data_IF_777661940875
#
_entry.id   IF_777661940875
#
_cell.length_a   1.000
_cell.length_b   1.000
_cell.length_c   1.000
_cell.angle_alpha   90.00
_cell.angle_beta   90.00
_cell.angle_gamma   90.00
#
_symmetry.space_group_name_H-M   'P 1'
#
loop_
_entity.id
_entity.type
_entity.pdbx_description
1 polymer ?
#
# COMPACT_ATOMS: atom_id res chain seq x y z
N UNK A 1 -0.55 -16.27 -27.38
CA UNK A 1 -0.42 -14.72 -27.58
C UNK A 1 -1.59 -14.35 -26.57
N UNK A 2 -1.63 -13.13 -25.90
CA UNK A 2 -2.13 -12.73 -25.49
C UNK A 2 -3.84 -12.24 -25.98
N UNK A 3 -5.05 -11.31 -25.68
CA UNK A 3 -5.66 -11.42 -26.84
C UNK A 3 -5.57 -9.67 -25.94
N UNK A 4 -6.23 -8.85 -27.16
CA UNK A 4 -5.81 -7.00 -27.21
C UNK A 4 -6.27 -6.42 -25.57
N UNK A 5 -7.32 -7.52 -25.75
CA UNK A 5 -8.22 -7.12 -24.20
C UNK A 5 -7.30 -7.10 -23.34
N UNK A 6 -6.87 -8.25 -22.84
CA UNK A 6 -6.18 -8.78 -21.21
C UNK A 6 -4.90 -8.08 -21.26
N UNK A 7 -3.83 -7.56 -22.50
CA UNK A 7 -2.87 -6.97 -22.90
C UNK A 7 -2.94 -5.26 -22.43
N UNK A 8 -4.51 -4.57 -22.89
CA UNK A 8 -4.56 -3.27 -22.26
C UNK A 8 -4.84 -3.37 -21.20
N UNK A 9 -5.80 -4.23 -19.87
CA UNK A 9 -6.33 -4.44 -19.21
C UNK A 9 -5.06 -4.50 -17.99
N UNK A 10 -3.62 -5.17 -18.35
CA UNK A 10 -3.28 -5.39 -17.35
C UNK A 10 -2.01 -3.66 -17.75
N UNK A 11 -2.10 -3.06 -18.45
CA UNK A 11 -1.69 -1.95 -18.78
C UNK A 11 -2.52 -1.10 -17.89
N UNK A 12 -3.68 -0.76 -17.87
CA UNK A 12 -4.30 0.03 -17.11
C UNK A 12 -4.38 -0.37 -15.42
N UNK A 13 -4.39 -1.29 -15.71
CA UNK A 13 -4.08 -2.11 -14.13
C UNK A 13 -2.45 -1.70 -13.51
N UNK A 14 -1.72 -2.09 -13.86
CA UNK A 14 -0.03 -0.89 -13.20
C UNK A 14 -0.08 0.53 -13.56
N UNK A 15 -0.97 1.27 -14.49
CA UNK A 15 -1.42 2.79 -13.99
C UNK A 15 -1.94 3.37 -13.11
N UNK A 16 -3.08 2.15 -13.02
CA UNK A 16 -4.18 2.52 -11.95
C UNK A 16 -3.48 1.95 -10.45
N UNK A 17 -2.65 1.01 -10.01
CA UNK A 17 -2.19 0.96 -8.84
C UNK A 17 -1.13 0.84 -8.69
N UNK A 18 -0.14 1.67 -9.57
CA UNK A 18 1.28 2.05 -9.66
C UNK A 18 1.15 3.58 -9.44
N UNK A 19 0.88 4.41 -8.31
CA UNK A 19 0.36 5.70 -7.92
C UNK A 19 1.55 6.33 -7.30
N UNK A 20 2.19 7.63 -6.88
CA UNK A 20 2.96 8.03 -5.95
C UNK A 20 1.88 8.98 -4.71
N UNK A 21 2.35 8.29 -3.73
CA UNK A 21 1.98 8.71 -2.40
C UNK A 21 2.85 9.04 -0.98
N UNK A 22 2.14 10.14 -0.27
CA UNK A 22 3.29 10.53 1.07
C UNK A 22 2.56 9.74 1.78
N UNK A 23 3.73 9.01 3.18
CA UNK A 23 3.00 8.47 4.26
C UNK A 23 2.51 7.33 3.89
N UNK A 24 2.04 7.36 5.27
CA UNK A 24 0.27 6.38 5.22
C UNK A 24 -0.59 6.56 4.60
N UNK A 25 -1.19 5.71 3.32
CA UNK A 25 -2.57 6.35 2.17
C UNK A 25 -3.30 6.74 3.48
N UNK A 26 -3.64 5.76 4.50
CA UNK A 26 -4.73 6.07 5.17
C UNK A 26 -5.36 7.24 6.20
N UNK A 27 -3.99 8.05 6.29
CA UNK A 27 -3.84 9.68 7.33
C UNK A 27 -4.27 10.32 6.25
N UNK A 28 -3.73 10.28 4.82
CA UNK A 28 -3.67 10.83 3.67
C UNK A 28 -5.00 10.80 3.19
N UNK A 29 -5.81 9.80 3.16
CA UNK A 29 -7.14 9.84 2.91
C UNK A 29 -7.66 11.21 3.59
N UNK A 30 -7.96 11.01 5.31
CA UNK A 30 -8.16 12.02 6.20
C UNK A 30 -7.73 12.88 5.71
N UNK A 31 -6.64 13.12 5.39
CA UNK A 31 -6.53 14.47 4.73
C UNK A 31 -6.62 14.88 4.22
N UNK A 32 -6.96 14.92 2.94
CA UNK A 32 -7.89 15.07 1.19
C UNK A 32 -8.97 14.97 1.81
N UNK A 33 -9.55 14.16 2.30
CA UNK A 33 -11.53 14.72 2.77
C UNK A 33 -11.39 15.87 3.06
N UNK A 34 -10.49 15.86 4.58
CA UNK A 34 -10.67 17.50 5.62
C UNK A 34 -10.06 18.18 4.11
N UNK A 35 -9.21 18.55 3.68
CA UNK A 35 -8.48 19.66 2.49
C UNK A 35 -10.05 20.07 1.74
N UNK A 36 -10.74 18.69 1.22
CA UNK A 36 -11.80 19.12 -0.12
C UNK A 36 -12.77 19.48 1.34
N UNK A 37 -13.70 19.24 2.25
CA UNK A 37 -14.35 19.39 2.64
C UNK A 37 -14.41 21.26 3.13
N UNK A 38 -13.04 21.77 3.09
CA UNK A 38 -12.64 23.13 4.17
C UNK A 38 -12.61 23.98 2.55
N UNK A 39 -12.56 22.93 1.30
CA UNK A 39 -12.60 23.92 -0.17
C UNK A 39 -14.25 23.70 -0.68
N UNK A 40 -14.54 23.10 -0.12
CA UNK A 40 -16.09 23.10 -0.29
C UNK A 40 -16.67 24.31 0.69
N UNK A 41 -16.46 24.30 1.91
CA UNK A 41 -16.86 25.29 3.02
C UNK A 41 -16.45 27.07 2.20
N UNK A 42 -15.35 26.62 1.58
CA UNK A 42 -14.71 27.89 1.00
C UNK A 42 -14.25 29.02 2.06
N UNK A 43 -13.90 28.53 3.49
CA UNK A 43 -13.63 29.41 4.44
C UNK A 43 -12.82 28.66 5.57
N UNK A 44 -12.13 29.15 6.31
CA UNK A 44 -11.81 28.08 7.26
C UNK A 44 -12.19 27.72 8.55
N UNK A 45 -12.25 26.15 8.70
CA UNK A 45 -13.75 25.92 10.04
C UNK A 45 -13.08 25.93 11.38
N UNK A 46 -14.07 26.52 11.98
CA UNK A 46 -13.63 26.16 13.84
C UNK A 46 -14.09 24.90 14.23
N UNK A 47 -14.45 23.99 13.54
CA UNK A 47 -14.78 22.06 14.18
C UNK A 47 -14.29 21.71 13.30
N UNK A 48 -13.97 20.45 13.92
CA UNK A 48 -13.92 19.37 12.65
C UNK A 48 -14.38 18.30 13.11
N UNK A 49 -15.43 17.36 12.32
CA UNK A 49 -15.66 15.78 13.18
C UNK A 49 -15.74 15.21 11.69
N UNK A 50 -14.72 14.06 12.35
CA UNK A 50 -14.08 12.97 11.72
C UNK A 50 -14.75 11.56 11.85
N UNK A 51 -15.72 11.12 11.04
CA UNK A 51 -16.21 9.66 11.27
C UNK A 51 -15.21 8.28 10.28
N UNK A 52 -14.51 7.33 11.04
CA UNK A 52 -13.82 6.42 10.51
C UNK A 52 -14.32 5.07 10.72
N UNK A 53 -14.14 4.23 9.42
CA UNK A 53 -14.50 2.62 9.92
C UNK A 53 -13.68 2.38 10.79
N UNK A 54 -13.58 1.31 11.31
CA UNK A 54 -12.74 0.77 12.15
C UNK A 54 -11.08 0.46 11.43
N UNK A 55 -11.09 -0.27 9.97
CA UNK A 55 -9.65 -0.22 9.22
C UNK A 55 -9.05 1.10 9.39
N UNK A 56 -9.61 2.45 8.91
CA UNK A 56 -8.78 3.92 8.95
C UNK A 56 -8.38 3.93 10.55
N UNK A 57 -9.36 3.72 10.99
CA UNK A 57 -8.53 3.82 12.83
C UNK A 57 -7.70 2.86 13.22
N UNK A 58 -7.53 1.93 12.92
CA UNK A 58 -6.16 1.19 13.33
C UNK A 58 -4.90 1.44 11.97
N UNK A 59 -5.25 1.80 11.05
CA UNK A 59 -4.21 1.79 10.07
C UNK A 59 -3.33 3.40 10.37
N UNK A 60 -3.92 4.46 11.38
CA UNK A 60 -4.04 5.69 11.37
C UNK A 60 -3.47 5.59 12.79
N UNK A 61 -4.18 5.16 13.80
CA UNK A 61 -4.10 5.30 15.11
C UNK A 61 -2.26 5.11 15.68
N UNK A 62 -1.39 4.45 14.67
CA UNK A 62 0.23 4.33 15.30
C UNK A 62 0.86 5.22 14.52
N UNK A 63 0.86 6.05 13.60
CA UNK A 63 1.74 6.63 12.21
C UNK A 63 1.72 7.95 12.25
N UNK A 64 2.83 8.66 12.34
CA UNK A 64 3.14 9.74 11.81
C UNK A 64 2.64 10.18 10.39
N UNK A 65 1.97 11.49 10.67
CA UNK A 65 1.30 11.93 9.37
C UNK A 65 2.31 12.91 8.49
N UNK A 66 2.47 12.55 7.38
CA UNK A 66 3.88 13.29 6.71
C UNK A 66 3.70 15.22 7.02
N UNK A 67 4.85 15.69 6.96
CA UNK A 67 4.64 17.29 7.30
C UNK A 67 3.85 17.53 8.14
N UNK A 68 3.99 17.46 9.11
CA UNK A 68 3.18 17.60 10.56
C UNK A 68 4.33 17.76 11.88
N UNK A 69 5.39 17.97 11.57
CA UNK A 69 6.57 17.85 12.37
C UNK A 69 6.11 16.66 13.65
N UNK A 70 6.07 15.53 13.03
CA UNK A 70 6.30 14.53 14.02
C UNK A 70 4.57 13.70 14.67
N UNK A 71 3.61 14.79 14.66
CA UNK A 71 2.41 14.80 14.62
C UNK A 71 1.64 13.00 14.28
N UNK A 72 1.12 11.92 15.04
CA UNK A 72 0.33 11.10 14.91
C UNK A 72 -1.23 10.84 14.97
N UNK A 73 -1.91 10.13 14.43
CA UNK A 73 -3.28 10.48 14.53
C UNK A 73 -4.34 10.52 13.89
N UNK A 74 -5.81 10.50 13.90
CA UNK A 74 -7.00 11.07 12.94
C UNK A 74 -6.84 12.39 13.17
N UNK A 75 -6.71 13.43 14.30
CA UNK A 75 -7.04 15.03 14.56
C UNK A 75 -5.72 15.51 13.83
N UNK A 76 -4.50 14.79 14.10
CA UNK A 76 -4.00 15.17 13.34
C UNK A 76 -3.79 15.32 11.64
N UNK A 77 -3.93 14.50 11.25
CA UNK A 77 -4.16 13.89 9.84
C UNK A 77 -5.43 15.27 9.21
N UNK A 78 -6.61 15.02 9.86
CA UNK A 78 -7.72 15.76 9.43
C UNK A 78 -7.32 17.67 9.71
N UNK A 79 -6.68 17.73 10.76
CA UNK A 79 -6.07 18.97 10.63
C UNK A 79 -4.83 19.68 10.03
N UNK A 80 -3.94 19.06 9.43
CA UNK A 80 -3.25 19.32 8.39
C UNK A 80 -3.62 19.34 7.27
N UNK A 81 -4.86 18.60 6.59
CA UNK A 81 -5.41 18.70 5.82
C UNK A 81 -6.50 19.99 5.56
N UNK A 82 -7.15 20.36 6.92
CA UNK A 82 -7.44 21.82 6.37
C UNK A 82 -6.55 23.24 6.78
N UNK A 83 -5.73 22.82 7.52
CA UNK A 83 -4.64 23.84 7.54
C UNK A 83 -4.02 24.03 6.19
N UNK A 84 -3.33 23.10 5.38
CA UNK A 84 -2.30 23.61 4.35
C UNK A 84 -2.34 22.46 3.27
N UNK A 85 -3.41 21.38 3.15
CA UNK A 85 -3.61 20.40 2.37
C UNK A 85 -3.96 21.08 1.03
N UNK A 86 -3.63 20.71 0.03
CA UNK A 86 -4.55 20.74 -1.19
C UNK A 86 -4.88 19.48 -1.93
N UNK A 87 -6.39 19.69 -2.04
CA UNK A 87 -7.27 18.81 -2.42
C UNK A 87 -6.83 18.49 -3.86
N UNK A 88 -6.38 18.94 -4.56
CA UNK A 88 -6.09 18.66 -6.05
C UNK A 88 -4.35 17.67 -6.31
N UNK A 89 -4.01 17.64 -5.14
CA UNK A 89 -2.91 16.85 -5.24
C UNK A 89 -3.41 15.13 -4.63
N UNK A 90 -4.61 15.01 -4.52
CA UNK A 90 -5.06 13.59 -4.15
C UNK A 90 -3.88 13.03 -2.98
N UNK A 91 -3.30 11.80 -3.18
CA UNK A 91 -2.34 11.14 -2.21
C UNK A 91 -1.75 11.68 -2.16
N UNK A 92 -0.81 12.36 -2.69
CA UNK A 92 0.03 13.90 -2.36
C UNK A 92 -0.38 15.49 -1.57
N UNK A 93 -1.75 15.25 -1.18
CA UNK A 93 -2.70 16.74 -0.45
C UNK A 93 -1.83 17.13 0.49
N UNK A 94 -0.85 16.60 1.50
CA UNK A 94 0.07 17.21 2.27
C UNK A 94 1.29 17.83 1.86
N UNK A 95 1.65 17.69 0.45
CA UNK A 95 3.40 18.11 0.10
C UNK A 95 3.00 19.84 -0.27
N UNK A 96 1.72 20.05 -0.18
CA UNK A 96 1.62 21.64 0.44
C UNK A 96 1.82 22.33 1.58
N UNK A 97 1.67 21.52 2.42
CA UNK A 97 2.20 21.40 4.24
C UNK A 97 2.99 22.35 4.12
N UNK A 98 3.61 23.44 4.57
CA UNK A 98 4.55 23.75 5.06
C UNK A 98 5.15 24.18 6.43
N UNK A 99 6.60 24.02 7.26
CA UNK A 99 6.70 23.86 8.56
C UNK A 99 6.20 25.24 9.32
N UNK A 100 6.50 26.09 8.84
CA UNK A 100 5.73 27.26 9.15
C UNK A 100 4.29 27.27 10.33
N UNK A 101 3.64 26.14 9.29
CA UNK A 101 1.91 26.00 9.77
C UNK A 101 2.11 24.59 10.56
N UNK A 102 3.29 23.91 11.28
CA UNK A 102 3.33 22.90 12.06
C UNK A 102 2.95 23.34 13.58
N UNK A 103 3.19 24.51 14.12
CA UNK A 103 2.66 25.02 15.23
C UNK A 103 1.22 25.59 15.25
N UNK A 104 0.84 26.03 14.37
CA UNK A 104 -1.16 26.22 14.19
C UNK A 104 -1.39 24.75 14.15
N UNK A 105 -1.16 23.55 13.57
CA UNK A 105 -1.75 22.26 13.26
C UNK A 105 -1.58 21.73 14.58
N UNK A 106 -0.57 22.11 15.65
CA UNK A 106 -0.37 21.59 17.07
C UNK A 106 -1.60 22.49 18.06
N UNK A 107 -1.52 23.85 17.79
CA UNK A 107 -2.34 24.71 18.63
C UNK A 107 -3.94 24.29 18.38
N UNK A 108 -4.09 23.86 17.12
CA UNK A 108 -5.64 23.25 16.88
C UNK A 108 -5.61 22.00 17.77
N UNK A 109 -5.04 20.88 18.05
CA UNK A 109 -5.12 19.89 18.22
C UNK A 109 -5.59 19.96 19.82
N UNK A 110 -4.47 20.90 20.08
CA UNK A 110 -4.44 21.26 21.61
C UNK A 110 -5.83 21.76 22.08
N UNK A 111 -6.51 22.87 21.42
CA UNK A 111 -7.75 23.45 21.58
C UNK A 111 -8.82 22.32 21.26
N UNK A 112 -8.82 20.72 20.70
CA UNK A 112 -9.48 20.08 20.47
C UNK A 112 -10.86 20.53 19.34
N UNK A 113 -10.11 21.20 18.65
CA UNK A 113 -10.77 21.60 17.21
C UNK A 113 -11.26 20.30 16.65
N UNK A 114 -10.62 18.82 16.69
CA UNK A 114 -11.60 17.91 15.72
C UNK A 114 -11.90 16.67 16.63
N UNK A 115 -12.97 16.40 16.53
CA UNK A 115 -13.66 15.12 17.13
C UNK A 115 -13.79 13.82 16.28
N UNK A 116 -13.17 12.88 16.96
CA UNK A 116 -13.04 11.20 16.18
C UNK A 116 -14.26 10.56 16.53
N UNK A 117 -14.74 9.73 15.41
CA UNK A 117 -16.35 8.78 15.72
C UNK A 117 -15.76 7.46 15.38
N UNK A 118 -15.81 6.40 16.14
CA UNK A 118 -15.64 5.41 15.54
C UNK A 118 -17.14 4.70 14.81
N UNK A 119 -17.24 4.87 13.17
CA UNK A 119 -18.42 4.46 12.72
C UNK A 119 -18.32 2.51 12.85
N UNK A 120 -19.34 2.28 13.27
CA UNK A 120 -19.33 0.19 12.88
C UNK A 120 -20.54 0.13 11.75
N UNK A 121 -20.52 -1.40 10.97
CA UNK A 121 -21.41 -1.34 10.12
C UNK A 121 -21.45 -0.63 8.75
N UNK A 122 -20.34 -0.29 8.67
CA UNK A 122 -20.15 0.81 7.57
C UNK A 122 -18.48 0.02 6.45
N UNK A 123 -18.41 -0.11 5.27
CA UNK A 123 -17.30 -0.21 4.39
C UNK A 123 -15.92 -0.08 5.29
N UNK A 124 -15.07 -1.50 5.24
CA UNK A 124 -13.54 -1.08 5.57
C UNK A 124 -13.03 0.24 5.29
N UNK A 125 -13.13 0.64 4.42
CA UNK A 125 -12.65 2.14 3.65
C UNK A 125 -13.54 2.60 3.90
N UNK A 126 -13.61 3.48 5.12
CA UNK A 126 -14.78 4.23 4.83
C UNK A 126 -14.61 5.53 6.00
N UNK A 127 -14.56 6.85 5.65
CA UNK A 127 -14.62 8.56 5.81
C UNK A 127 -15.76 9.33 5.66
N UNK A 128 -15.84 9.94 6.82
CA UNK A 128 -17.11 10.84 6.68
C UNK A 128 -15.82 12.50 7.47
N UNK A 129 -15.77 13.77 6.48
CA UNK A 129 -15.25 14.53 7.52
C UNK A 129 -16.21 15.51 7.11
N UNK A 130 -16.57 16.35 8.08
CA UNK A 130 -17.31 17.18 8.34
C UNK A 130 -16.26 18.91 8.77
N UNK A 131 -17.03 19.63 8.58
CA UNK A 131 -16.41 20.86 9.02
C UNK A 131 -17.41 21.85 8.99
N UNK A 132 -17.37 22.94 9.99
CA UNK A 132 -18.38 23.96 10.46
C UNK A 132 -17.32 25.34 10.81
N UNK A 133 -18.18 26.25 10.37
CA UNK A 133 -17.95 27.43 10.93
C UNK A 133 -19.16 28.16 11.26
N UNK A 134 -18.94 29.18 11.75
CA UNK A 134 -20.57 30.13 12.42
C UNK A 134 -21.76 30.24 11.82
N UNK A 135 -21.59 30.48 10.23
CA UNK A 135 -22.20 30.70 9.27
C UNK A 135 -22.56 29.39 8.17
N UNK A 136 -22.27 28.31 8.78
CA UNK A 136 -21.93 27.23 7.02
C UNK A 136 -21.16 25.89 7.50
N UNK A 137 -21.91 24.85 6.84
CA UNK A 137 -21.28 23.39 7.43
C UNK A 137 -20.89 23.17 5.85
N UNK A 138 -19.86 22.16 6.02
CA UNK A 138 -19.72 21.18 4.74
C UNK A 138 -19.17 19.66 4.66
N UNK A 139 -19.83 19.03 4.24
CA UNK A 139 -19.03 17.59 4.39
C UNK A 139 -18.57 16.48 3.39
N UNK A 140 -17.81 15.61 3.20
CA UNK A 140 -16.86 15.30 2.25
C UNK A 140 -17.08 13.66 3.00
N UNK A 141 -17.24 12.79 1.89
CA UNK A 141 -17.54 11.36 1.99
C UNK A 141 -16.49 10.68 1.26
N UNK A 142 -15.57 9.92 1.64
CA UNK A 142 -14.87 8.88 1.13
C UNK A 142 -15.45 7.11 1.51
N UNK A 143 -15.71 6.50 0.38
CA UNK A 143 -15.68 4.90 0.03
C UNK A 143 -14.67 3.97 -0.55
N UNK A 144 -14.77 3.11 -0.21
CA UNK A 144 -14.02 1.77 -1.37
C UNK A 144 -12.15 2.15 -1.53
N UNK A 145 -12.18 3.28 -1.72
CA UNK A 145 -10.73 3.84 -2.61
C UNK A 145 -10.22 4.98 -1.33
N UNK A 146 -8.71 5.38 -1.39
CA UNK A 146 -7.89 6.26 -0.61
C UNK A 146 -8.82 7.52 -1.25
N UNK A 147 -8.95 8.15 -2.57
CA UNK A 147 -9.75 9.38 -3.20
C UNK A 147 -11.30 9.21 -3.38
N UNK A 148 -11.59 7.79 -3.66
CA UNK A 148 -13.06 7.93 -3.95
C UNK A 148 -13.80 8.89 -3.47
N UNK A 149 -14.41 9.78 -3.47
CA UNK A 149 -15.38 10.73 -3.19
C UNK A 149 -17.31 10.32 -3.43
N UNK A 150 -17.85 9.78 -2.43
CA UNK A 150 -19.24 9.28 -2.92
C UNK A 150 -19.93 10.33 -2.64
N UNK A 151 -19.51 11.14 -1.99
CA UNK A 151 -20.39 12.66 -1.59
C UNK A 151 -20.09 13.59 -1.06
N UNK A 152 -20.48 14.65 -1.73
CA UNK A 152 -20.42 16.05 -1.04
C UNK A 152 -21.56 16.92 -0.56
N UNK A 153 -21.67 17.23 0.40
CA UNK A 153 -22.88 18.27 0.86
C UNK A 153 -21.91 19.93 1.48
N UNK A 154 -22.68 20.61 1.31
CA UNK A 154 -22.84 22.02 1.60
C UNK A 154 -23.89 22.44 2.36
N UNK A 155 -24.23 22.83 3.40
CA UNK A 155 -25.15 23.32 3.98
C UNK A 155 -26.13 22.51 4.07
N UNK A 156 -26.08 21.06 3.74
CA UNK A 156 -27.39 20.73 3.88
C UNK A 156 -28.07 20.48 2.59
N UNK A 157 -27.30 20.77 1.34
CA UNK A 157 -27.60 20.95 0.08
C UNK A 157 -26.60 19.32 -0.87
N UNK A 158 -26.78 18.64 -0.90
CA UNK A 158 -26.29 17.92 -2.07
C UNK A 158 -25.90 18.09 -3.14
N UNK A 159 -23.94 18.45 -3.19
CA UNK A 159 -23.40 19.25 -4.43
C UNK A 159 -23.05 17.82 -5.39
N UNK A 160 -22.77 16.92 -5.09
CA UNK A 160 -22.13 15.84 -5.59
C UNK A 160 -22.74 14.74 -4.81
N UNK A 161 -23.24 13.42 -5.69
CA UNK A 161 -23.32 12.43 -5.10
C UNK A 161 -23.39 10.93 -6.26
N UNK A 162 -22.01 10.05 -5.74
CA UNK A 162 -21.91 9.10 -6.97
C UNK A 162 -22.69 7.76 -6.26
N UNK A 163 -23.52 7.04 -7.02
CA UNK A 163 -23.91 5.85 -6.79
C UNK A 163 -22.45 4.71 -6.94
N UNK A 164 -22.28 4.31 -5.73
CA UNK A 164 -20.91 3.06 -5.24
C UNK A 164 -20.88 2.30 -6.73
N UNK A 165 -19.61 2.66 -7.55
CA UNK A 165 -18.69 2.18 -8.50
C UNK A 165 -17.70 2.50 -8.83
N UNK A 166 -17.70 3.65 -9.53
CA UNK A 166 -17.13 4.61 -10.16
C UNK A 166 -15.33 4.68 -10.11
N UNK A 167 -14.71 4.42 -9.32
CA UNK A 167 -13.73 4.35 -9.37
C UNK A 167 -12.76 2.79 -9.24
N UNK A 168 -14.37 1.78 -8.75
CA UNK A 168 -13.43 0.76 -8.96
C UNK A 168 -14.22 0.20 -10.19
N UNK A 169 -14.84 0.86 -11.40
CA UNK A 169 -15.24 0.57 -12.44
C UNK A 169 -14.08 -0.57 -13.61
N UNK A 170 -14.31 -1.91 -13.62
CA UNK A 170 -13.15 -2.35 -14.57
C UNK A 170 -12.78 -1.71 -15.85
N UNK A 171 -13.73 -1.05 -16.25
CA UNK A 171 -13.16 -0.02 -17.51
C UNK A 171 -12.16 1.18 -17.19
N UNK A 172 -11.88 1.91 -15.60
CA UNK A 172 -11.56 2.86 -15.56
C UNK A 172 -10.38 2.65 -14.66
N UNK A 173 -10.17 0.92 -13.84
CA UNK A 173 -9.48 0.93 -13.16
C UNK A 173 -8.74 -0.53 -13.36
N UNK A 174 -9.15 -1.19 -14.44
CA UNK A 174 -9.30 -2.67 -15.12
C UNK A 174 -9.63 -3.95 -14.30
N UNK A 175 -9.97 -4.57 -15.02
CA UNK A 175 -10.31 -5.62 -14.36
C UNK A 175 -9.32 -6.91 -13.44
N UNK A 176 -9.21 -6.84 -12.38
CA UNK A 176 -8.27 -7.56 -11.90
C UNK A 176 -8.64 -9.10 -12.07
N UNK A 177 -9.73 -9.07 -12.09
CA UNK A 177 -10.50 -10.42 -12.30
C UNK A 177 -9.82 -11.78 -13.59
N UNK A 178 -9.04 -10.59 -14.51
CA UNK A 178 -8.60 -11.44 -15.81
C UNK A 178 -7.12 -11.79 -15.39
N UNK A 179 -6.58 -11.49 -14.23
CA UNK A 179 -5.23 -11.97 -13.71
C UNK A 179 -5.03 -13.22 -13.17
N UNK A 180 -3.98 -13.61 -14.05
CA UNK A 180 -3.56 -15.27 -13.72
C UNK A 180 -1.85 -14.90 -13.95
N UNK A 181 -1.12 -15.94 -13.65
CA UNK A 181 0.29 -16.07 -13.31
C UNK A 181 1.33 -16.33 -15.09
N UNK A 182 0.54 -16.79 -15.63
CA UNK A 182 0.87 -17.20 -16.57
C UNK A 182 0.26 -16.48 -18.12
N UNK A 183 -0.34 -16.00 -17.71
CA UNK A 183 -0.35 -14.51 -18.33
C UNK A 183 0.37 -13.17 -18.14
N UNK A 184 0.46 -13.29 -16.94
CA UNK A 184 1.39 -12.12 -16.69
C UNK A 184 2.78 -12.60 -16.75
N UNK A 185 3.37 -13.67 -16.67
CA UNK A 185 4.62 -13.64 -17.58
C UNK A 185 4.27 -13.19 -19.10
N UNK A 186 3.36 -14.27 -20.00
CA UNK A 186 3.05 -13.75 -21.04
C UNK A 186 3.84 -12.32 -21.48
N UNK A 187 2.38 -11.52 -20.55
CA UNK A 187 2.21 -9.97 -20.99
C UNK A 187 4.13 -9.35 -20.85
N UNK A 188 4.28 -9.76 -19.68
CA UNK A 188 6.09 -8.94 -19.01
C UNK A 188 7.12 -9.16 -20.29
N UNK A 189 6.37 -10.12 -20.65
CA UNK A 189 8.01 -10.84 -21.65
C UNK A 189 7.34 -10.17 -23.70
N UNK A 190 6.09 -9.51 -23.44
CA UNK A 190 5.54 -9.26 -25.04
C UNK A 190 5.20 -7.68 -24.87
N UNK A 191 5.09 -7.18 -24.17
CA UNK A 191 4.53 -5.59 -23.62
C UNK A 191 6.03 -4.96 -24.62
N UNK A 192 5.13 -3.45 -25.03
CA UNK A 192 6.43 -2.70 -25.28
C UNK A 192 6.53 -1.62 -23.81
N UNK A 193 7.99 -1.74 -23.46
CA UNK A 193 8.07 -1.17 -22.47
C UNK A 193 8.23 -0.24 -22.59
N UNK A 194 7.89 1.00 -23.39
CA UNK A 194 7.82 2.33 -23.62
C UNK A 194 6.53 2.63 -23.22
N UNK A 195 5.28 2.07 -23.37
CA UNK A 195 4.09 2.13 -22.90
C UNK A 195 4.41 2.40 -21.28
N UNK A 196 4.97 1.94 -20.64
CA UNK A 196 5.16 1.60 -18.75
C UNK A 196 6.88 2.22 -18.57
N UNK A 197 7.65 2.45 -19.67
CA UNK A 197 9.20 2.72 -19.00
C UNK A 197 8.79 4.32 -18.25
N UNK A 198 7.82 5.02 -18.34
CA UNK A 198 7.95 6.10 -17.25
C UNK A 198 7.46 5.94 -15.92
N UNK A 199 6.73 5.17 -16.06
CA UNK A 199 5.42 4.69 -14.98
C UNK A 199 6.60 3.50 -13.97
N UNK A 200 8.10 2.69 -14.55
CA UNK A 200 8.70 1.93 -13.59
C UNK A 200 9.71 2.76 -13.50
N UNK A 201 10.12 3.59 -14.61
CA UNK A 201 11.96 4.28 -13.86
C UNK A 201 10.91 5.59 -12.90
N UNK A 202 10.09 6.00 -12.77
CA UNK A 202 9.74 6.55 -11.96
C UNK A 202 9.18 5.62 -10.17
N UNK A 203 8.60 4.29 -10.43
CA UNK A 203 9.01 3.48 -9.25
C UNK A 203 10.14 3.26 -8.90
N UNK A 204 11.57 2.89 -9.75
CA UNK A 204 12.54 2.59 -9.51
C UNK A 204 13.05 4.06 -8.62
N UNK A 205 12.95 4.69 -9.49
CA UNK A 205 13.42 6.52 -8.92
C UNK A 205 13.22 6.19 -6.69
N UNK A 206 12.02 7.06 -6.88
CA UNK A 206 11.21 7.05 -6.04
C UNK A 206 11.13 6.15 -4.85
N UNK A 207 11.08 4.78 -4.78
CA UNK A 207 11.08 3.63 -3.77
C UNK A 207 12.79 3.49 -3.47
N UNK A 208 13.29 3.70 -4.80
CA UNK A 208 15.06 3.42 -4.00
C UNK A 208 15.27 5.07 -3.16
N UNK A 209 14.89 5.80 -3.32
CA UNK A 209 15.42 7.37 -2.73
C UNK A 209 14.87 7.19 -1.23
N UNK A 210 13.53 6.19 -0.87
CA UNK A 210 12.92 6.66 0.52
C UNK A 210 13.82 5.12 1.16
N UNK A 211 14.17 4.54 0.55
CA UNK A 211 15.07 3.31 0.95
C UNK A 211 16.38 3.38 1.32
N UNK A 212 17.10 4.52 0.67
CA UNK A 212 18.75 5.18 0.73
C UNK A 212 18.76 5.79 2.02
N UNK A 213 17.37 6.81 1.98
CA UNK A 213 17.09 7.78 3.09
C UNK A 213 16.55 7.00 4.26
N UNK A 214 16.17 5.88 4.36
CA UNK A 214 16.28 5.39 5.59
C UNK A 214 17.30 4.55 5.86
N UNK A 215 18.04 4.19 5.15
CA UNK A 215 19.72 3.68 5.35
C UNK A 215 20.35 4.51 5.77
N UNK A 216 20.65 5.31 5.47
CA UNK A 216 21.24 6.73 6.11
C UNK A 216 21.03 7.51 7.53
N UNK A 217 19.63 7.53 7.67
CA UNK A 217 18.73 8.01 8.48
C UNK A 217 18.06 7.46 9.56
N UNK A 218 18.32 7.53 11.56
CA UNK A 218 17.79 6.68 11.88
C UNK A 218 16.29 7.13 12.18
N UNK A 219 15.52 5.97 11.64
CA UNK A 219 13.75 5.45 10.94
C UNK A 219 13.80 4.50 12.42
N UNK A 220 12.20 4.80 12.81
CA UNK A 220 11.57 3.78 13.32
C UNK A 220 12.37 3.12 14.59
N UNK A 221 12.27 1.84 14.17
CA UNK A 221 14.07 1.04 14.53
C UNK A 221 14.97 0.60 14.32
N UNK A 222 15.20 0.73 13.22
CA UNK A 222 16.22 0.85 11.87
C UNK A 222 16.84 -0.32 11.89
N UNK A 223 15.28 -1.12 11.37
CA UNK A 223 15.50 -2.78 10.93
C UNK A 223 16.32 -2.75 9.79
N UNK A 224 16.50 -2.13 8.70
CA UNK A 224 17.61 -2.23 7.86
C UNK A 224 18.92 -1.87 8.26
N UNK A 225 19.51 -0.56 8.92
CA UNK A 225 20.74 -0.87 9.41
C UNK A 225 20.87 -1.94 10.50
N UNK A 226 20.04 -2.71 11.24
CA UNK A 226 19.92 -3.49 11.76
C UNK A 226 20.75 -4.81 11.27
N UNK A 227 19.51 -4.76 10.21
CA UNK A 227 20.38 -6.56 9.21
C UNK A 227 21.61 -6.19 8.61
N UNK A 228 22.25 -4.72 8.19
CA UNK A 228 23.31 -4.98 8.16
C UNK A 228 24.69 -5.01 8.59
N UNK A 229 24.20 -4.23 9.68
CA UNK A 229 25.15 -4.79 10.30
C UNK A 229 25.31 -6.45 11.23
N UNK A 230 24.60 -7.32 11.47
CA UNK A 230 24.68 -8.35 11.99
C UNK A 230 24.31 -9.51 10.89
N UNK A 231 24.29 -9.27 9.51
CA UNK A 231 23.60 -10.18 8.76
C UNK A 231 24.79 -9.66 7.35
N UNK A 232 25.47 -9.08 7.50
CA UNK A 232 26.53 -8.12 6.37
C UNK A 232 25.89 -8.48 5.27
N UNK A 233 26.40 -8.06 4.15
CA UNK A 233 25.73 -7.27 2.80
C UNK A 233 25.63 -7.99 1.32
N UNK A 234 25.18 -9.33 1.76
CA UNK A 234 24.35 -9.98 0.85
C UNK A 234 23.91 -9.59 0.07
N UNK A 235 23.51 -10.08 -0.94
CA UNK A 235 21.65 -9.23 -2.01
C UNK A 235 20.85 -9.74 -1.20
N UNK A 236 20.48 -10.84 -0.54
CA UNK A 236 19.38 -11.36 0.61
C UNK A 236 19.67 -10.65 1.40
N UNK A 237 20.74 -10.01 2.22
CA UNK A 237 20.31 -9.05 3.21
C UNK A 237 20.12 -7.37 2.94
N UNK A 238 20.43 -7.03 1.77
CA UNK A 238 20.63 -5.95 1.32
C UNK A 238 19.24 -5.59 0.42
N UNK A 239 18.49 -6.57 -0.01
CA UNK A 239 17.13 -6.99 -0.27
C UNK A 239 15.99 -6.79 0.54
N UNK A 240 16.60 -7.20 1.52
CA UNK A 240 15.24 -7.03 2.94
C UNK A 240 15.62 -5.95 4.07
N UNK A 241 16.96 -5.12 4.12
CA UNK A 241 17.56 -4.12 4.54
C UNK A 241 16.85 -2.80 4.19
N UNK A 242 17.11 -3.05 2.66
CA UNK A 242 16.81 -1.71 1.79
C UNK A 242 15.32 -1.45 2.03
N UNK A 243 14.12 -2.24 1.76
CA UNK A 243 13.21 -2.24 1.93
C UNK A 243 12.77 -2.14 3.51
N UNK A 244 13.32 -3.26 4.51
CA UNK A 244 12.68 -2.60 5.95
C UNK A 244 13.60 -1.29 5.87
N UNK A 245 14.33 -0.66 5.60
CA UNK A 245 14.73 1.07 5.72
C UNK A 245 13.96 1.97 5.11
N UNK A 246 12.80 1.52 4.00
CA UNK A 246 12.39 2.45 3.19
C UNK A 246 10.76 2.38 4.32
N UNK A 247 10.47 1.37 4.63
CA UNK A 247 8.94 1.56 5.47
C UNK A 247 9.85 2.03 6.94
N UNK A 248 10.54 1.75 7.60
CA UNK A 248 10.90 2.68 9.00
C UNK A 248 11.23 4.36 8.16
N UNK A 249 11.67 4.73 6.98
CA UNK A 249 11.56 5.79 7.58
C UNK A 249 9.88 6.53 6.58
N UNK A 250 9.35 5.44 6.25
CA UNK A 250 7.85 6.13 5.64
C UNK A 250 6.71 5.97 7.05
N UNK A 251 7.00 4.86 7.82
CA UNK A 251 6.12 4.65 8.88
C UNK A 251 6.14 5.95 9.93
N UNK A 252 7.64 6.19 9.90
CA UNK A 252 7.95 7.56 10.82
C UNK A 252 7.51 9.00 10.29
N UNK A 253 6.84 9.07 9.18
CA UNK A 253 6.93 10.52 8.54
C UNK A 253 7.59 11.29 7.88
N UNK A 254 8.53 10.46 7.23
CA UNK A 254 9.52 10.74 5.98
C UNK A 254 8.56 11.17 4.91
N UNK A 255 8.88 12.50 4.68
CA UNK A 255 8.18 13.23 2.71
C UNK A 255 8.81 13.02 1.74
N UNK A 256 9.60 11.76 1.74
CA UNK A 256 9.69 11.13 0.15
C UNK A 256 8.32 10.65 -0.10
N UNK A 257 8.42 10.91 -1.25
CA UNK A 257 7.03 9.80 -2.20
C UNK A 257 7.49 8.71 -2.30
N UNK A 258 6.85 7.87 -2.51
CA UNK A 258 6.60 6.39 -2.92
C UNK A 258 5.82 5.98 -3.87
N UNK A 259 5.96 5.09 -5.08
CA UNK A 259 4.90 4.49 -6.02
C UNK A 259 4.30 2.82 -5.05
N UNK A 260 2.98 3.55 -4.92
CA UNK A 260 2.26 2.17 -4.03
C UNK A 260 2.32 0.92 -4.79
N UNK A 261 1.46 -0.09 -4.39
CA UNK A 261 1.09 -1.45 -5.34
C UNK A 261 -0.07 -2.09 -4.36
N UNK A 262 -1.41 -2.09 -4.81
CA UNK A 262 -2.40 -2.27 -4.38
C UNK A 262 -2.81 -1.52 -3.45
N UNK A 263 -2.67 -0.18 -3.46
CA UNK A 263 -3.23 0.75 -2.51
C UNK A 263 -1.92 0.85 -1.43
N UNK A 264 -0.68 0.06 -1.28
CA UNK A 264 0.73 0.50 -0.02
C UNK A 264 1.40 0.98 -0.61
N UNK A 265 1.87 2.16 -0.24
CA UNK A 265 3.42 2.21 -0.70
C UNK A 265 4.70 1.14 0.43
N UNK A 266 4.14 0.73 1.32
CA UNK A 266 4.93 -0.54 2.17
C UNK A 266 4.78 -1.51 0.57
N UNK A 267 3.95 -1.93 0.52
CA UNK A 267 4.03 -3.36 -0.60
C UNK A 267 4.23 -3.16 -1.97
N UNK A 268 4.04 -1.58 -2.40
CA UNK A 268 5.39 -1.34 -3.26
C UNK A 268 6.58 -1.28 -3.06
N UNK A 269 7.15 -0.61 -1.62
CA UNK A 269 8.17 -0.63 -1.11
C UNK A 269 9.14 -2.28 -1.50
N UNK A 270 8.43 -3.12 -0.86
CA UNK A 270 8.86 -4.44 -1.00
C UNK A 270 8.34 -5.43 -2.18
N UNK A 271 7.16 -5.08 -3.18
CA UNK A 271 7.15 -5.33 -4.03
C UNK A 271 8.67 -5.09 -5.31
N UNK A 272 9.66 -3.80 -4.97
CA UNK A 272 9.86 -3.36 -6.25
C UNK A 272 11.53 -3.33 -5.58
N UNK A 273 11.95 -3.00 -4.08
CA UNK A 273 12.99 -2.95 -3.84
C UNK A 273 14.21 -4.12 -3.88
N UNK A 274 13.28 -5.36 -3.48
CA UNK A 274 14.00 -6.55 -3.99
C UNK A 274 14.68 -6.82 -5.32
N UNK A 275 13.40 -6.83 -6.27
CA UNK A 275 13.86 -6.66 -7.62
C UNK A 275 15.04 -5.88 -8.26
N UNK A 276 14.97 -4.29 -7.74
CA UNK A 276 16.38 -3.71 -7.97
C UNK A 276 16.95 -4.12 -7.14
N UNK A 277 17.30 -4.67 -6.39
CA UNK A 277 18.82 -5.00 -5.29
C UNK A 277 19.22 -6.01 -6.52
N UNK A 278 18.40 -7.27 -6.39
CA UNK A 278 19.16 -8.28 -7.23
C UNK A 278 19.20 -7.95 -8.49
N UNK A 279 18.54 -7.17 -9.21
CA UNK A 279 19.41 -6.84 -10.69
C UNK A 279 20.42 -6.01 -11.02
N UNK A 280 20.74 -5.21 -9.85
CA UNK A 280 22.04 -4.42 -9.77
C UNK A 280 23.27 -5.36 -9.45
N UNK A 281 22.77 -6.46 -8.93
CA UNK A 281 24.03 -7.21 -8.07
C UNK A 281 24.17 -8.03 -9.23
N UNK A 282 23.21 -8.95 -10.33
CA UNK A 282 23.18 -9.64 -11.21
C UNK A 282 24.11 -8.78 -12.95
N UNK A 283 24.15 -7.72 -12.87
CA UNK A 283 24.52 -6.71 -14.30
C UNK A 283 23.26 -6.81 -14.80
N UNK A 284 21.64 -7.25 -15.03
CA UNK A 284 21.19 -7.34 -15.75
C UNK A 284 21.13 -6.15 -16.67
N UNK A 285 20.05 -6.05 -18.08
CA UNK A 285 19.57 -4.93 -18.78
C UNK A 285 18.50 -3.88 -17.86
N UNK A 286 18.50 -2.98 -18.42
CA UNK A 286 17.08 -2.08 -18.13
C UNK A 286 16.15 -3.27 -18.28
N UNK A 287 16.17 -3.56 -19.55
CA UNK A 287 14.57 -4.16 -20.11
C UNK A 287 14.52 -5.59 -19.27
N UNK A 288 15.41 -6.48 -18.85
CA UNK A 288 14.99 -6.88 -17.75
C UNK A 288 14.84 -7.02 -16.71
N UNK A 289 14.78 -5.84 -16.06
CA UNK A 289 14.66 -5.20 -15.26
C UNK A 289 13.19 -5.12 -15.10
N UNK A 290 12.93 -3.99 -15.76
CA UNK A 290 11.36 -3.66 -16.06
C UNK A 290 10.51 -5.05 -16.25
N UNK A 291 10.97 -5.82 -16.83
CA UNK A 291 10.39 -7.16 -17.28
C UNK A 291 9.88 -8.33 -15.67
N UNK A 292 10.83 -8.24 -15.01
CA UNK A 292 10.93 -8.17 -13.59
C UNK A 292 10.11 -7.84 -12.98
N UNK A 293 10.06 -6.50 -12.50
CA UNK A 293 9.47 -5.50 -11.89
C UNK A 293 7.58 -5.46 -12.28
N UNK A 294 7.54 -5.92 -13.71
CA UNK A 294 6.00 -5.98 -14.05
C UNK A 294 5.62 -7.51 -13.54
N UNK A 295 6.19 -8.51 -13.81
CA UNK A 295 5.95 -10.14 -13.04
C UNK A 295 5.78 -9.40 -11.88
N UNK A 296 6.48 -8.83 -10.77
CA UNK A 296 6.42 -8.66 -9.15
C UNK A 296 5.15 -7.85 -8.93
N UNK A 297 4.77 -6.85 -9.65
CA UNK A 297 3.63 -5.74 -9.42
C UNK A 297 2.22 -6.39 -9.89
N UNK A 298 2.31 -6.77 -10.60
CA UNK A 298 1.40 -7.80 -11.19
C UNK A 298 0.78 -8.97 -10.58
N UNK A 299 1.90 -10.00 -10.11
CA UNK A 299 1.46 -11.00 -9.18
C UNK A 299 1.31 -10.52 -7.69
N UNK A 300 1.74 -9.39 -7.39
CA UNK A 300 1.32 -9.00 -6.02
C UNK A 300 -0.05 -8.40 -5.96
N UNK A 301 -0.35 -7.20 -7.24
CA UNK A 301 -1.80 -6.86 -7.06
C UNK A 301 -2.84 -8.34 -7.63
N UNK A 302 -2.13 -9.59 -8.03
CA UNK A 302 -3.54 -10.46 -8.46
C UNK A 302 -3.58 -11.13 -6.86
N UNK A 303 -2.55 -11.52 -6.14
CA UNK A 303 -2.82 -11.93 -4.88
C UNK A 303 -3.87 -10.77 -4.07
N UNK A 304 -3.56 -9.80 -4.04
CA UNK A 304 -3.93 -8.72 -3.60
C UNK A 304 -5.88 -8.83 -3.38
N UNK A 305 -5.71 -9.09 -5.08
CA UNK A 305 -7.49 -8.66 -5.58
C UNK A 305 -8.50 -9.91 -4.96
N UNK A 306 -7.52 -11.18 -4.09
CA UNK A 306 -8.44 -12.29 -3.83
C UNK A 306 -8.93 -11.67 -2.47
N UNK A 307 -8.73 -10.87 -1.67
CA UNK A 307 -8.65 -10.65 -0.33
C UNK A 307 -9.00 -9.49 -0.15
N UNK A 308 -8.90 -8.00 -0.89
CA UNK A 308 -9.47 -6.91 -0.81
C UNK A 308 -8.51 -5.89 -0.38
N UNK A 309 -8.66 -4.59 -0.16
CA UNK A 309 -7.74 -3.30 0.09
C UNK A 309 -7.30 -3.36 1.43
N UNK A 310 -8.52 -3.21 2.45
CA UNK A 310 -8.28 -3.27 3.74
C UNK A 310 -8.50 -4.61 4.50
N UNK A 311 -7.75 -5.37 5.20
CA UNK A 311 -7.66 -6.73 5.70
C UNK A 311 -7.20 -6.65 7.06
N UNK A 312 -7.36 -7.96 7.73
CA UNK A 312 -6.35 -8.35 8.94
C UNK A 312 -4.87 -9.21 8.27
N UNK A 313 -5.07 -9.49 6.69
CA UNK A 313 -4.08 -10.20 6.47
C UNK A 313 -3.16 -9.28 5.49
N UNK A 314 -1.59 -9.30 6.39
CA UNK A 314 -0.59 -8.35 5.91
C UNK A 314 -0.30 -8.45 4.33
N UNK A 315 -0.64 -7.62 3.38
CA UNK A 315 0.06 -7.56 2.03
C UNK A 315 1.35 -7.62 1.97
N UNK A 316 2.02 -7.40 2.75
CA UNK A 316 3.45 -7.42 2.84
C UNK A 316 3.92 -8.62 2.68
N UNK A 317 3.07 -9.71 2.75
CA UNK A 317 2.86 -11.17 2.50
C UNK A 317 2.96 -10.97 0.84
N UNK A 318 2.31 -10.87 0.07
CA UNK A 318 1.19 -10.54 -1.27
C UNK A 318 2.85 -10.25 -2.00
N UNK A 319 3.24 -9.11 -1.70
CA UNK A 319 4.48 -7.96 -2.22
C UNK A 319 5.84 -8.67 -2.17
N UNK A 320 5.95 -9.49 -1.18
CA UNK A 320 7.06 -10.51 -0.91
C UNK A 320 6.78 -11.37 -2.16
N UNK A 321 5.84 -12.19 -2.05
CA UNK A 321 6.03 -13.43 -2.78
C UNK A 321 5.94 -13.12 -4.57
N UNK A 322 5.40 -11.60 -4.72
CA UNK A 322 5.45 -11.02 -5.94
C UNK A 322 6.76 -10.82 -6.46
N UNK A 323 7.70 -10.08 -5.08
CA UNK A 323 8.95 -9.84 -5.52
C UNK A 323 10.08 -11.13 -5.73
N UNK A 324 9.24 -11.99 -5.06
CA UNK A 324 10.42 -13.56 -5.08
C UNK A 324 9.90 -14.09 -6.55
N UNK A 325 8.85 -13.59 -7.16
CA UNK A 325 8.49 -13.97 -8.45
C UNK A 325 9.52 -13.30 -9.72
N UNK A 326 9.39 -11.80 -9.02
CA UNK A 326 10.67 -11.05 -10.10
C UNK A 326 11.91 -11.42 -9.94
N UNK A 327 12.05 -11.87 -9.11
CA UNK A 327 13.89 -12.36 -8.88
C UNK A 327 14.31 -13.57 -9.44
N UNK A 328 13.01 -14.18 -9.21
CA UNK A 328 13.29 -15.91 -10.18
C UNK A 328 12.81 -15.39 -11.70
N UNK A 329 12.50 -15.06 -12.00
CA UNK A 329 12.26 -14.33 -13.22
C UNK A 329 13.75 -13.31 -13.88
N UNK A 330 14.46 -12.91 -12.96
CA UNK A 330 15.69 -12.49 -12.89
C UNK A 330 17.01 -13.37 -13.21
N UNK A 331 16.78 -14.53 -12.31
CA UNK A 331 17.66 -15.78 -12.56
C UNK A 331 17.21 -16.75 -13.84
N UNK A 332 16.68 -16.57 -14.88
CA UNK A 332 16.15 -17.26 -16.02
C UNK A 332 14.90 -18.23 -15.37
N UNK A 333 14.15 -18.15 -14.36
CA UNK A 333 13.13 -18.64 -13.99
C UNK A 333 11.51 -18.72 -14.62
N UNK A 334 11.23 -19.70 -15.49
CA UNK A 334 9.95 -19.77 -16.05
C UNK A 334 8.70 -19.65 -15.25
N UNK A 335 7.69 -20.05 -16.00
CA UNK A 335 6.32 -20.29 -15.36
C UNK A 335 6.09 -21.42 -14.15
N UNK A 336 7.30 -22.29 -14.23
CA UNK A 336 7.85 -23.40 -12.86
C UNK A 336 8.14 -22.63 -11.68
N UNK A 337 9.11 -22.08 -12.11
CA UNK A 337 9.83 -21.62 -10.89
C UNK A 337 9.31 -20.51 -10.50
N UNK A 338 8.39 -19.28 -11.31
CA UNK A 338 7.58 -18.58 -10.81
C UNK A 338 6.41 -19.31 -9.88
N UNK A 339 6.20 -19.92 -10.34
CA UNK A 339 4.84 -20.46 -9.67
C UNK A 339 4.73 -21.03 -8.46
N UNK A 340 6.13 -21.69 -8.07
CA UNK A 340 6.57 -22.04 -6.92
C UNK A 340 7.08 -21.60 -5.87
N UNK A 341 7.73 -20.31 -6.36
CA UNK A 341 8.12 -19.54 -5.67
C UNK A 341 6.96 -18.61 -4.99
N UNK A 342 6.38 -18.40 -5.66
CA UNK A 342 4.88 -17.93 -5.02
C UNK A 342 4.08 -18.62 -4.08
N UNK A 343 4.20 -19.97 -4.32
CA UNK A 343 3.10 -21.12 -3.40
C UNK A 343 4.45 -21.39 -2.57
N UNK A 344 6.03 -21.34 -2.66
CA UNK A 344 6.43 -21.63 -1.11
C UNK A 344 6.26 -20.08 -0.32
N UNK A 345 6.50 -19.22 -0.87
CA UNK A 345 5.87 -18.17 0.06
C UNK A 345 4.83 -17.73 0.84
N UNK A 346 3.80 -18.04 0.14
CA UNK A 346 2.24 -18.11 0.79
C UNK A 346 2.08 -18.88 1.53
N UNK A 347 2.40 -20.36 1.38
CA UNK A 347 2.29 -21.09 2.54
C UNK A 347 3.34 -21.19 3.11
N UNK A 348 4.38 -20.64 3.49
CA UNK A 348 5.39 -20.34 4.83
C UNK A 348 4.72 -19.23 5.76
N UNK A 349 4.45 -18.03 4.76
CA UNK A 349 4.19 -17.07 5.63
C UNK A 349 3.14 -16.19 5.87
N UNK A 350 2.08 -17.14 5.11
CA UNK A 350 0.49 -16.63 4.69
C UNK A 350 -0.25 -16.73 6.13
N UNK A 351 -0.02 -16.67 7.10
CA UNK A 351 -0.42 -16.30 8.52
C UNK A 351 -0.30 -14.78 9.05
N UNK A 352 0.55 -14.18 8.68
CA UNK A 352 1.05 -12.60 8.90
C UNK A 352 0.28 -11.80 9.02
N UNK A 353 -0.45 -11.26 10.43
CA UNK A 353 -1.52 -10.17 10.14
C UNK A 353 -1.14 -8.97 10.13
N UNK A 354 -1.95 -7.85 9.97
CA UNK A 354 -1.64 -6.68 9.74
C UNK A 354 -2.86 -5.69 10.68
N UNK A 355 -2.02 -5.33 11.84
CA UNK A 355 -2.15 -4.46 13.03
C UNK A 355 -2.12 -3.13 12.67
N UNK A 356 -2.34 -2.23 11.82
CA UNK A 356 -1.95 -0.95 11.51
C UNK A 356 -0.37 -0.52 11.08
N UNK A 357 -0.59 0.88 10.48
CA UNK A 357 0.51 1.12 10.23
C UNK A 357 1.52 1.61 11.27
N UNK A 358 3.02 0.91 11.55
CA UNK A 358 3.71 1.37 12.50
C UNK A 358 5.08 0.86 12.07
N UNK A 359 6.07 1.53 13.12
CA UNK A 359 7.67 1.22 12.66
C UNK A 359 7.57 -0.55 12.52
N UNK A 360 7.36 -1.50 13.12
CA UNK A 360 7.15 -2.85 13.21
C UNK A 360 6.56 -3.74 11.39
N UNK A 361 6.24 -2.94 11.00
CA UNK A 361 5.74 -3.06 9.15
C UNK A 361 7.12 -3.13 8.81
N UNK A 362 8.46 -2.23 9.17
CA UNK A 362 9.99 -2.82 8.38
C UNK A 362 10.36 -4.18 9.24
N UNK A 363 10.21 -4.41 10.08
CA UNK A 363 10.40 -6.33 10.39
C UNK A 363 9.59 -7.00 9.59
N UNK A 364 8.41 -6.87 9.23
CA UNK A 364 7.03 -7.90 9.23
C UNK A 364 7.87 -7.68 7.62
N UNK A 365 7.92 -6.75 6.95
CA UNK A 365 8.62 -6.70 5.45
C UNK A 365 9.89 -7.62 5.27
N UNK A 366 10.85 -6.92 6.12
CA UNK A 366 12.28 -8.20 6.06
C UNK A 366 11.66 -9.29 6.02
N UNK A 367 10.64 -9.86 7.39
CA UNK A 367 10.56 -11.52 6.95
C UNK A 367 10.01 -11.94 6.06
N UNK A 368 9.12 -11.56 5.33
CA UNK A 368 8.19 -11.60 4.34
C UNK A 368 9.03 -11.64 2.92
N UNK A 369 10.08 -10.83 2.95
CA UNK A 369 10.92 -11.21 1.91
C UNK A 369 12.19 -12.31 1.86
N UNK A 370 12.66 -12.19 3.14
CA UNK A 370 13.35 -13.56 3.40
C UNK A 370 12.33 -14.23 3.67
N UNK A 371 11.15 -15.06 3.29
CA UNK A 371 10.48 -16.14 3.13
C UNK A 371 10.51 -16.20 1.63
N UNK A 372 10.28 -15.37 0.56
CA UNK A 372 10.40 -15.39 -0.42
C UNK A 372 11.42 -15.68 -1.46
N UNK A 373 12.89 -14.98 -0.84
CA UNK A 373 13.79 -15.59 -1.31
C UNK A 373 14.21 -17.08 -1.20
N UNK A 374 14.07 -17.55 0.41
CA UNK A 374 13.75 -19.09 0.42
C UNK A 374 12.93 -19.97 -0.12
N UNK A 375 11.54 -19.18 -0.43
CA UNK A 375 10.80 -19.72 -1.74
C UNK A 375 11.43 -19.66 -2.96
N UNK A 376 12.14 -19.26 -3.45
CA UNK A 376 12.85 -18.86 -4.80
C UNK A 376 13.73 -20.03 -4.65
N UNK A 377 15.04 -19.58 -3.51
CA UNK A 377 15.71 -21.10 -3.40
C UNK A 377 15.82 -22.65 -3.63
N UNK A 378 14.07 -22.70 -3.08
CA UNK A 378 13.44 -23.53 -2.81
C UNK A 378 12.97 -24.41 -4.10
N UNK A 379 12.57 -23.43 -5.34
CA UNK A 379 11.68 -23.60 -6.24
C UNK A 379 13.11 -23.86 -6.87
N UNK A 380 14.12 -23.33 -7.60
CA UNK A 380 15.55 -23.52 -8.08
C UNK A 380 16.23 -25.05 -7.79
N UNK A 381 15.55 -25.35 -6.19
CA UNK A 381 16.13 -27.10 -6.21
C UNK A 381 14.75 -28.17 -6.85
N UNK A 382 13.57 -27.58 -7.51
CA UNK A 382 12.81 -28.29 -7.80
C UNK A 382 11.87 -28.81 -6.50
N UNK A 383 11.70 -27.79 -5.51
CA UNK A 383 11.05 -27.84 -4.20
C UNK A 383 9.62 -27.33 -3.82
N UNK A 384 9.10 -28.05 -3.84
CA UNK A 384 7.64 -26.82 -3.73
C UNK A 384 7.17 -27.91 -2.48
N UNK A 385 5.74 -27.05 -2.03
CA UNK A 385 4.83 -27.34 -0.79
C UNK A 385 3.92 -28.25 -1.60
N UNK A 386 3.05 -29.20 -1.56
CA UNK A 386 2.37 -30.06 -2.07
C UNK A 386 1.26 -29.55 -2.43
N UNK A 387 -0.03 -29.69 -2.93
CA UNK A 387 -1.11 -30.05 -2.70
C UNK A 387 -2.02 -30.86 -2.01
N UNK A 388 -2.84 -30.24 -0.80
CA UNK A 388 -3.22 -30.98 0.39
C UNK A 388 -2.46 -30.80 1.64
N UNK A 389 -1.23 -30.13 1.63
CA UNK A 389 0.03 -29.53 2.75
C UNK A 389 -0.91 -28.11 3.27
N UNK A 390 -2.10 -28.10 4.65
CA UNK A 390 -2.71 -27.28 4.87
C UNK A 390 -3.42 -26.40 4.10
N UNK A 391 -3.25 -24.68 3.43
CA UNK A 391 -3.75 -24.39 2.91
C UNK A 391 -2.89 -24.30 1.24
N UNK A 392 -2.25 -25.14 1.03
CA UNK A 392 -1.85 -24.96 -0.17
C UNK A 392 -2.88 -26.50 -1.53
N UNK A 393 -3.40 -25.90 -2.36
CA UNK A 393 -3.57 -26.08 -3.87
C UNK A 393 -3.46 -26.65 -4.65
N UNK A 394 -3.80 -27.30 -6.04
CA UNK A 394 -2.98 -27.74 -7.10
C UNK A 394 -2.99 -26.66 -7.91
N UNK A 395 -1.35 -26.07 -7.98
CA UNK A 395 -1.16 -25.35 -8.56
C UNK A 395 -1.17 -23.94 -7.90
N UNK A 396 -0.61 -22.70 -8.31
CA UNK A 396 -0.32 -21.33 -7.97
C UNK A 396 -1.86 -20.49 -7.91
N UNK A 397 -2.67 -20.79 -9.24
CA UNK A 397 -4.22 -19.87 -8.75
C UNK A 397 -4.71 -20.52 -8.00
N UNK A 398 -5.12 -21.98 -7.50
CA UNK A 398 -5.59 -22.77 -6.87
C UNK A 398 -5.27 -22.25 -4.91
N UNK A 399 -3.93 -21.90 -4.88
CA UNK A 399 -3.38 -21.76 -3.74
C UNK A 399 -3.42 -20.28 -3.49
N UNK A 400 -3.35 -19.11 -4.05
CA UNK A 400 -3.99 -17.93 -4.44
C UNK A 400 -5.35 -17.61 -3.89
N UNK A 401 -5.93 -18.73 -4.39
CA UNK A 401 -7.70 -18.34 -3.83
C UNK A 401 -7.74 -18.68 -2.51
N UNK A 402 -7.11 -19.85 -2.33
CA UNK A 402 -7.09 -20.41 -1.05
C UNK A 402 -6.56 -19.73 0.09
N UNK A 403 -5.90 -19.02 -0.08
CA UNK A 403 -4.89 -17.74 0.71
C UNK A 403 -5.99 -16.66 0.72
N UNK A 404 -6.58 -16.23 -0.03
CA UNK A 404 -7.29 -14.86 -0.71
C UNK A 404 -8.52 -14.86 0.14
N UNK A 405 -9.09 -16.32 0.72
CA UNK A 405 -10.25 -16.81 1.31
C UNK A 405 -9.47 -16.65 2.72
N UNK A 406 -9.19 -17.69 3.14
CA UNK A 406 -7.92 -17.43 4.40
C UNK A 406 -8.47 -15.64 5.05
N UNK A 407 -7.34 -15.04 4.18
CA UNK A 407 -7.67 -13.51 4.32
C UNK A 407 -8.65 -12.64 4.19
N UNK A 408 -9.64 -12.75 3.16
CA UNK A 408 -10.69 -12.24 3.16
C UNK A 408 -11.99 -12.85 4.08
N UNK A 409 -12.24 -13.91 4.14
CA UNK A 409 -13.41 -14.38 5.20
C UNK A 409 -12.88 -14.80 6.51
N UNK A 410 -11.83 -15.65 6.62
CA UNK A 410 -10.97 -15.67 7.99
C UNK A 410 -10.67 -15.57 8.65
N UNK A 411 -9.98 -13.77 8.39
CA UNK A 411 -9.46 -12.94 9.10
C UNK A 411 -10.65 -11.39 8.88
N UNK A 412 -11.75 -11.95 8.99
CA UNK A 412 -12.92 -10.61 9.07
C UNK A 412 -12.95 -10.31 10.38
N UNK A 413 -13.07 -11.64 11.72
CA UNK A 413 -13.21 -12.22 12.79
C UNK A 413 -12.28 -11.44 13.45
N UNK A 414 -10.54 -12.03 13.50
CA UNK A 414 -9.57 -11.59 13.26
C UNK A 414 -9.08 -9.96 13.15
N UNK A 415 -9.76 -9.10 12.73
CA UNK A 415 -9.70 -7.70 11.89
C UNK A 415 -10.07 -6.93 13.51
N UNK A 416 -11.99 -7.28 13.49
CA UNK A 416 -11.99 -6.98 14.70
C UNK A 416 -12.08 -7.00 15.90
N UNK A 417 -11.00 -8.32 16.24
CA UNK A 417 -10.35 -8.12 17.54
C UNK A 417 -9.09 -7.94 17.34
N UNK A 418 -8.58 -7.50 16.31
CA UNK A 418 -7.28 -6.82 16.38
C UNK A 418 -7.87 -5.16 16.49
N UNK A 419 -8.72 -4.71 16.16
CA UNK A 419 -9.28 -2.81 16.48
C UNK A 419 -10.04 -3.67 17.58
N UNK A 420 -10.36 -4.41 18.74
CA UNK A 420 -10.51 -3.86 19.70
C UNK A 420 -9.74 -4.47 21.04
N UNK A 421 -8.62 -5.20 20.61
CA UNK A 421 -7.22 -4.97 21.12
C UNK A 421 -6.76 -3.62 21.44
N UNK A 422 -6.49 -3.18 19.84
CA UNK A 422 -6.11 -1.80 19.64
C UNK A 422 -6.91 -0.29 20.51
N UNK A 423 -8.34 -0.86 20.70
CA UNK A 423 -8.80 0.44 21.06
C UNK A 423 -9.09 -0.11 22.80
N UNK A 424 -8.52 -1.14 23.90
CA UNK A 424 -8.79 -1.48 24.74
C UNK A 424 -10.24 -1.54 25.36
N UNK A 425 -11.18 -2.77 24.13
CA UNK A 425 -12.33 -2.99 23.99
C UNK A 425 -12.87 -4.49 23.84
#
# INVERSE_FOLDING_TARGET
MLTKEVYANYILILKTELIEALGCTEPIAIAYASAKARAVLGKRPERIEIGCSGNIIKNVKGVVVPNTGGLIGIDAAAIAGVVGGDPEKGLQVLESVKSEQYDEIRDLMKKGCCRVYHLKGVENLYIEAKVFSEDGSAEVYIEDSHTNIVKIVKAGKVLFENKRGDENDPKTAGDKSLLNIKDIIGFSESVDLEELRELLTRQITVNTAIAEEGIKNDYGVSVGKTLLKYYGDDVSVRARAKAAAGSDARMSGCSLPVVINSGSGNQGITASIPVIEFARELGVSEEKLFRALIISNLASIHQKAQIGKLSAYCGAVSAAAGSGAGIAYLNGGGYEEISQTIINTIANIGGMVCDGAKPSCAAKISSAIGAAILGYQLSVQGKVFKNGEGLVKDGVEATIESLGRLGKKGMESTDLEIINIMLDK
#
